data_IF_578369485814
#
_entry.id   IF_578369485814
#
_cell.length_a   1.000
_cell.length_b   1.000
_cell.length_c   1.000
_cell.angle_alpha   90.00
_cell.angle_beta   90.00
_cell.angle_gamma   90.00
#
_symmetry.space_group_name_H-M   'P 1'
#
loop_
_entity.id
_entity.type
_entity.pdbx_description
1 polymer ?
#
# COMPACT_ATOMS: atom_id res chain seq x y z
N UNK A 1 23.07 1.41 64.83
CA UNK A 1 23.85 1.28 63.65
C UNK A 1 22.98 1.29 62.35
N UNK A 2 23.42 2.54 61.42
CA UNK A 2 22.59 3.05 60.15
C UNK A 2 23.13 2.18 59.15
N UNK A 3 21.93 1.64 58.55
CA UNK A 3 22.27 0.85 57.14
C UNK A 3 20.96 1.60 56.02
N UNK A 4 22.43 2.23 55.25
CA UNK A 4 21.62 2.99 53.81
C UNK A 4 21.38 1.57 53.01
N UNK A 5 20.55 1.71 52.12
CA UNK A 5 20.39 1.15 51.56
C UNK A 5 19.53 1.86 50.50
N UNK A 6 19.95 2.86 49.35
CA UNK A 6 20.19 3.46 47.74
C UNK A 6 18.59 2.77 46.87
N UNK A 7 18.17 4.34 46.52
CA UNK A 7 16.65 3.97 45.77
C UNK A 7 17.37 4.09 44.41
N UNK A 8 16.87 2.34 43.70
CA UNK A 8 16.95 2.83 42.51
C UNK A 8 15.72 3.00 41.83
N UNK A 9 16.17 3.77 41.29
CA UNK A 9 14.78 5.22 40.10
C UNK A 9 15.67 4.10 38.82
N UNK A 10 14.48 3.51 38.44
CA UNK A 10 14.80 2.36 37.29
C UNK A 10 13.72 3.78 36.26
N UNK A 11 14.47 4.75 35.84
CA UNK A 11 13.72 5.52 34.96
C UNK A 11 13.87 4.74 33.32
N UNK A 12 12.81 4.17 33.63
CA UNK A 12 12.68 3.69 31.62
C UNK A 12 12.42 4.93 31.19
N UNK A 13 13.38 5.42 30.39
CA UNK A 13 13.38 5.67 28.82
C UNK A 13 12.62 5.41 27.91
N UNK A 14 11.12 5.16 27.82
CA UNK A 14 10.30 4.58 26.95
C UNK A 14 10.89 5.59 25.63
N UNK A 15 11.81 5.75 25.07
CA UNK A 15 11.66 6.74 23.55
C UNK A 15 11.04 6.36 22.81
N UNK A 16 9.74 7.40 22.65
CA UNK A 16 8.91 7.42 21.79
C UNK A 16 9.81 7.05 20.57
N UNK A 17 9.38 5.74 19.93
CA UNK A 17 9.78 5.88 18.60
C UNK A 17 8.70 6.65 17.65
N UNK A 18 8.80 8.20 17.67
CA UNK A 18 8.31 8.78 16.24
C UNK A 18 8.71 8.27 15.31
N UNK A 19 8.13 7.05 14.93
CA UNK A 19 8.23 6.39 13.30
C UNK A 19 7.66 7.74 12.38
N UNK A 20 8.47 8.94 12.15
CA UNK A 20 8.28 9.45 11.17
C UNK A 20 7.76 8.83 10.11
N UNK A 21 6.78 8.75 9.68
CA UNK A 21 6.16 8.05 8.41
C UNK A 21 6.98 8.58 7.47
N UNK A 22 7.94 8.42 6.93
CA UNK A 22 8.33 9.63 5.67
C UNK A 22 7.08 9.11 4.72
N UNK A 23 6.62 10.58 4.37
CA UNK A 23 5.66 10.56 3.30
C UNK A 23 6.25 9.90 1.89
N UNK A 24 6.23 8.12 2.08
CA UNK A 24 6.85 7.67 0.57
C UNK A 24 5.60 8.29 -0.71
N UNK A 25 6.34 9.17 -1.37
CA UNK A 25 5.36 9.55 -2.73
C UNK A 25 5.76 8.69 -3.56
N UNK A 26 5.44 8.82 -4.77
CA UNK A 26 5.39 8.50 -6.04
C UNK A 26 6.55 8.66 -6.42
N UNK A 27 7.65 9.88 -6.08
CA UNK A 27 8.57 9.53 -6.82
C UNK A 27 10.10 9.78 -5.40
N UNK A 28 9.38 9.18 -4.51
CA UNK A 28 10.55 8.65 -3.30
C UNK A 28 11.07 7.53 -2.92
N UNK A 29 12.00 7.10 -2.76
CA UNK A 29 12.52 5.45 -2.11
C UNK A 29 11.28 5.41 -1.39
N UNK A 30 10.40 4.30 -1.53
CA UNK A 30 9.45 3.52 -0.23
C UNK A 30 9.86 2.81 -0.06
N UNK A 31 9.73 2.16 1.33
CA UNK A 31 10.08 0.80 1.78
C UNK A 31 9.30 -0.67 1.12
N UNK A 32 10.05 -1.14 0.16
CA UNK A 32 9.62 -2.43 -0.74
C UNK A 32 10.33 -2.45 -2.39
N UNK A 33 9.56 -3.27 -2.67
CA UNK A 33 9.93 -3.55 -4.41
C UNK A 33 8.96 -2.25 -4.96
N UNK A 34 9.29 -1.89 -6.26
CA UNK A 34 8.32 -1.43 -7.14
C UNK A 34 7.82 -1.98 -7.84
N UNK A 35 6.65 -2.82 -8.15
CA UNK A 35 6.06 -3.83 -8.98
C UNK A 35 5.48 -3.57 -10.28
N UNK A 36 5.32 -2.42 -10.29
CA UNK A 36 4.25 -1.94 -11.21
C UNK A 36 4.47 -0.01 -11.14
N UNK A 37 4.44 0.76 -12.33
CA UNK A 37 4.59 2.04 -12.72
C UNK A 37 3.45 2.00 -13.39
N UNK A 38 3.37 3.63 -13.30
CA UNK A 38 2.19 4.22 -14.64
C UNK A 38 2.24 5.67 -14.69
N UNK A 39 2.54 6.18 -15.60
CA UNK A 39 2.84 7.61 -15.55
C UNK A 39 1.99 8.46 -16.68
N UNK A 40 1.07 9.30 -16.60
CA UNK A 40 0.75 10.20 -17.62
C UNK A 40 0.74 11.33 -17.99
N UNK A 41 0.10 12.16 -18.32
CA UNK A 41 -0.04 13.61 -18.56
C UNK A 41 -0.75 14.44 -17.46
N UNK A 42 -1.10 13.73 -16.18
CA UNK A 42 -1.87 14.36 -14.87
C UNK A 42 -1.45 13.44 -13.91
N UNK A 43 -0.84 12.37 -14.11
CA UNK A 43 -1.10 11.43 -12.75
C UNK A 43 -0.05 10.38 -12.89
N UNK A 44 0.82 10.27 -11.79
CA UNK A 44 1.64 9.21 -11.58
C UNK A 44 1.40 8.06 -10.46
N UNK A 45 1.73 7.01 -10.57
CA UNK A 45 1.20 5.73 -9.88
C UNK A 45 2.23 4.94 -9.72
N UNK A 46 2.21 4.50 -8.42
CA UNK A 46 3.06 3.42 -7.93
C UNK A 46 2.40 2.16 -7.13
N UNK A 47 2.64 0.85 -7.42
CA UNK A 47 2.33 -0.04 -6.81
C UNK A 47 3.91 -0.75 -6.13
N UNK A 48 3.73 -0.62 -4.96
CA UNK A 48 5.02 -1.18 -4.33
C UNK A 48 4.89 -2.42 -3.11
N UNK A 49 5.26 -3.39 -3.47
CA UNK A 49 5.12 -4.56 -2.99
C UNK A 49 6.05 -4.42 -1.79
N UNK A 50 5.14 -4.87 -0.19
CA UNK A 50 5.88 -4.66 1.31
C UNK A 50 5.92 -6.18 1.67
N UNK A 51 6.69 -6.67 2.30
CA UNK A 51 6.90 -7.66 3.15
C UNK A 51 6.21 -7.35 4.39
N UNK A 52 5.45 -8.24 4.95
CA UNK A 52 4.43 -7.73 6.19
C UNK A 52 4.95 -9.08 6.81
N UNK A 53 6.49 -9.76 6.97
CA UNK A 53 6.67 -10.83 7.54
C UNK A 53 5.86 -12.28 7.69
N UNK A 54 5.40 -12.40 9.11
CA UNK A 54 4.42 -13.47 9.12
C UNK A 54 2.65 -13.72 8.35
N UNK A 55 2.59 -11.81 7.68
CA UNK A 55 1.40 -11.93 6.94
C UNK A 55 1.35 -11.90 5.59
N UNK A 56 2.78 -12.32 5.23
CA UNK A 56 3.06 -12.67 3.46
C UNK A 56 3.38 -11.06 2.96
N UNK A 57 3.00 -10.35 1.50
CA UNK A 57 3.38 -9.72 1.17
C UNK A 57 1.86 -9.14 0.47
N UNK A 58 2.09 -7.83 0.85
CA UNK A 58 1.23 -6.66 0.02
C UNK A 58 1.41 -5.89 -0.65
N UNK A 59 0.52 -5.19 -1.70
CA UNK A 59 0.93 -4.28 -2.74
C UNK A 59 0.01 -2.98 -2.06
N UNK A 60 1.09 -1.87 -2.05
CA UNK A 60 0.36 -0.68 -2.03
C UNK A 60 0.45 0.44 -2.83
N UNK A 61 -0.95 0.29 -3.52
CA UNK A 61 -0.89 1.66 -4.63
C UNK A 61 -0.93 2.98 -4.52
N UNK A 62 -0.18 3.80 -5.15
CA UNK A 62 -0.47 5.68 -4.56
C UNK A 62 -0.27 5.70 -5.68
N UNK A 63 -1.37 6.87 -5.83
CA UNK A 63 -1.58 7.41 -6.78
C UNK A 63 -1.50 8.90 -6.48
N UNK A 64 -0.36 9.91 -7.75
CA UNK A 64 0.15 11.28 -7.36
C UNK A 64 -0.72 11.96 -8.13
N UNK A 65 -0.52 13.38 -8.37
CA UNK A 65 -0.63 14.23 -9.35
C UNK A 65 0.58 14.46 -9.92
N UNK A 66 0.69 15.30 -10.76
CA UNK A 66 2.48 15.40 -11.49
C UNK A 66 3.38 16.55 -10.51
N UNK A 67 2.89 16.98 -9.23
CA UNK A 67 3.57 17.65 -8.58
C UNK A 67 3.82 16.91 -7.15
N UNK A 68 3.49 15.62 -7.10
CA UNK A 68 4.02 14.33 -6.98
C UNK A 68 3.29 14.40 -5.12
N UNK A 69 2.22 14.99 -5.20
CA UNK A 69 1.29 15.00 -3.70
C UNK A 69 0.28 13.76 -4.28
N UNK A 70 0.29 13.11 -2.90
CA UNK A 70 -0.81 11.63 -2.95
C UNK A 70 -2.06 12.64 -3.22
N UNK A 71 -2.94 11.71 -3.90
CA UNK A 71 -3.84 11.30 -4.14
C UNK A 71 -4.95 10.77 -3.35
N UNK A 72 -4.19 9.61 -3.51
CA UNK A 72 -4.73 8.31 -3.02
C UNK A 72 -3.73 7.24 -2.86
N UNK A 73 -4.58 6.17 -1.68
CA UNK A 73 -3.26 5.19 -1.17
C UNK A 73 -4.58 4.07 -0.86
N UNK A 74 -4.40 3.07 -1.50
CA UNK A 74 -4.49 1.87 -0.97
C UNK A 74 -4.09 0.62 -1.32
N UNK A 75 -4.38 -0.45 -0.18
CA UNK A 75 -3.63 -1.70 0.03
C UNK A 75 -4.36 -2.52 -1.04
N UNK A 76 -3.25 -3.63 -1.84
CA UNK A 76 -3.94 -4.42 -2.69
C UNK A 76 -3.35 -5.96 -1.76
N UNK A 77 -3.88 -6.97 -2.44
CA UNK A 77 -3.13 -8.26 -2.77
C UNK A 77 -2.14 -8.68 -3.25
N UNK A 78 -0.74 -8.90 -3.30
CA UNK A 78 0.30 -9.00 -3.68
C UNK A 78 1.09 -9.90 -3.26
N UNK A 79 0.40 -11.37 -2.69
CA UNK A 79 1.59 -12.38 -1.83
C UNK A 79 1.57 -13.45 -3.25
N UNK A 80 0.37 -13.96 -3.82
CA UNK A 80 0.27 -15.13 -5.36
C UNK A 80 0.29 -14.33 -6.33
N UNK A 81 -0.36 -13.20 -6.55
CA UNK A 81 -0.56 -12.65 -7.69
C UNK A 81 -0.26 -11.41 -7.59
N UNK A 82 0.64 -11.12 -9.02
CA UNK A 82 1.05 -9.36 -8.38
C UNK A 82 0.08 -8.63 -9.27
N UNK A 83 -0.67 -7.25 -8.79
CA UNK A 83 -1.06 -6.20 -9.71
C UNK A 83 -0.16 -5.70 -10.70
N UNK A 84 -0.72 -5.00 -11.81
CA UNK A 84 -0.15 -4.43 -12.49
C UNK A 84 -1.26 -3.44 -13.12
N UNK A 85 -0.09 -2.09 -13.17
CA UNK A 85 -1.31 -0.39 -13.38
C UNK A 85 -1.44 -1.18 -15.10
N UNK A 86 -2.48 -1.00 -15.84
CA UNK A 86 -2.56 -1.15 -16.85
C UNK A 86 -2.73 0.53 -17.34
N UNK A 87 -3.77 0.88 -16.85
CA UNK A 87 -4.11 2.67 -17.44
C UNK A 87 -5.05 3.30 -16.62
N UNK A 88 -4.69 4.32 -16.13
CA UNK A 88 -5.60 5.44 -15.41
C UNK A 88 -6.27 6.77 -17.05
N UNK A 89 -7.65 6.51 -16.36
CA UNK A 89 -8.10 7.79 -17.62
C UNK A 89 -9.28 8.13 -16.64
N UNK A 90 -9.04 9.58 -16.42
CA UNK A 90 -9.47 9.82 -15.66
C UNK A 90 -9.97 9.51 -13.92
N UNK A 91 -10.85 9.53 -13.45
CA UNK A 91 -10.99 8.88 -12.15
C UNK A 91 -11.56 7.40 -12.31
N UNK A 92 -10.91 6.39 -13.36
CA UNK A 92 -11.28 5.31 -13.41
C UNK A 92 -9.52 4.52 -14.21
N UNK A 93 -9.40 3.73 -12.27
CA UNK A 93 -7.72 2.78 -12.44
C UNK A 93 -8.39 1.48 -12.88
N UNK A 94 -7.75 1.11 -13.90
CA UNK A 94 -7.83 -0.06 -14.28
C UNK A 94 -6.20 -1.01 -13.82
N UNK A 95 -6.37 -2.32 -13.75
CA UNK A 95 -5.58 -2.82 -12.64
C UNK A 95 -5.45 -4.47 -13.58
N UNK A 96 -4.42 -4.97 -13.97
CA UNK A 96 -4.47 -6.39 -14.16
C UNK A 96 -3.67 -7.63 -12.67
N UNK A 97 -4.39 -8.51 -12.83
CA UNK A 97 -3.80 -9.65 -11.72
C UNK A 97 -3.19 -10.97 -12.42
N UNK A 98 -1.91 -11.24 -12.80
CA UNK A 98 -1.66 -12.58 -13.29
C UNK A 98 -2.33 -13.86 -12.36
N UNK A 99 -3.30 -13.87 -12.34
CA UNK A 99 -4.15 -15.21 -11.86
C UNK A 99 -3.57 -16.38 -13.05
N UNK A 100 -3.92 -17.78 -12.30
CA UNK A 100 -3.79 -18.69 -13.21
C UNK A 100 -4.71 -19.13 -14.23
N UNK A 101 -4.69 -19.73 -15.30
CA UNK A 101 -5.68 -20.03 -16.00
C UNK A 101 -6.93 -20.39 -15.95
N UNK A 102 -6.84 -21.47 -14.40
CA UNK A 102 -8.29 -22.01 -14.37
C UNK A 102 -8.96 -21.44 -13.80
N UNK A 103 -8.55 -20.29 -13.22
CA UNK A 103 -9.72 -19.17 -12.58
C UNK A 103 -10.28 -18.21 -14.14
N UNK A 104 -9.73 -18.42 -15.00
CA UNK A 104 -10.18 -18.02 -15.98
C UNK A 104 -11.94 -17.35 -15.99
N UNK A 105 -12.86 -17.51 -15.90
CA UNK A 105 -14.47 -17.26 -16.13
C UNK A 105 -14.66 -16.42 -15.04
N UNK A 106 -14.14 -16.44 -13.71
CA UNK A 106 -14.66 -15.51 -12.51
C UNK A 106 -13.79 -14.04 -12.53
N UNK A 107 -15.16 -12.84 -12.80
CA UNK A 107 -14.36 -11.58 -12.70
C UNK A 107 -13.74 -11.23 -11.33
N UNK A 108 -13.22 -10.89 -11.15
CA UNK A 108 -12.03 -10.19 -10.36
C UNK A 108 -13.17 -9.09 -9.44
N UNK A 109 -13.10 -9.42 -8.06
CA UNK A 109 -14.45 -7.99 -7.66
C UNK A 109 -13.62 -7.14 -6.69
N UNK A 110 -13.46 -5.99 -6.38
CA UNK A 110 -13.22 -5.19 -5.41
C UNK A 110 -12.69 -5.80 -4.22
N UNK A 111 -13.38 -6.59 -3.87
CA UNK A 111 -13.89 -7.32 -2.54
C UNK A 111 -12.27 -8.59 -2.48
N UNK A 112 -11.83 -9.03 -3.51
CA UNK A 112 -10.96 -9.88 -3.68
C UNK A 112 -10.04 -9.62 -3.73
N UNK A 113 -9.75 -8.30 -4.08
CA UNK A 113 -7.64 -7.81 -4.05
C UNK A 113 -7.73 -6.45 -3.14
N UNK A 114 -8.81 -5.64 -2.76
CA UNK A 114 -8.70 -4.79 -1.76
C UNK A 114 -7.92 -5.20 -0.44
N UNK A 115 -7.59 -4.66 0.29
CA UNK A 115 -7.06 -4.72 1.78
C UNK A 115 -7.28 -3.46 2.43
N UNK A 116 -7.39 -3.59 3.74
CA UNK A 116 -7.12 -2.78 4.73
C UNK A 116 -8.59 -1.80 4.63
N UNK A 117 -8.27 -0.31 4.87
CA UNK A 117 -9.17 0.70 4.86
C UNK A 117 -9.87 1.13 3.65
N UNK A 118 -9.50 0.74 2.60
CA UNK A 118 -9.91 0.55 1.24
C UNK A 118 -11.43 -0.11 1.13
N UNK A 119 -11.24 -1.27 1.41
CA UNK A 119 -12.16 -2.22 2.06
C UNK A 119 -13.62 -1.78 2.12
N UNK A 120 -13.24 -1.36 3.61
CA UNK A 120 -14.23 -1.22 4.33
C UNK A 120 -15.08 0.40 3.99
N UNK A 121 -14.24 1.17 3.85
CA UNK A 121 -14.64 3.01 3.42
C UNK A 121 -14.43 2.78 1.68
N UNK A 122 -15.26 2.00 0.90
CA UNK A 122 -14.60 2.18 -0.64
C UNK A 122 -15.42 2.79 -1.23
N UNK A 123 -17.02 3.61 -0.85
CA UNK A 123 -17.53 5.22 -1.12
C UNK A 123 -17.01 6.28 -1.22
N UNK A 124 -15.91 6.21 -0.16
CA UNK A 124 -14.69 7.63 -0.02
C UNK A 124 -13.52 7.38 -0.67
N UNK A 125 -13.40 6.25 -1.49
CA UNK A 125 -12.23 6.46 -2.94
C UNK A 125 -12.46 7.77 -3.69
N UNK A 126 -11.56 8.31 -3.74
CA UNK A 126 -11.52 9.19 -5.47
C UNK A 126 -11.47 8.48 -6.83
N UNK A 127 -11.09 7.20 -6.89
CA UNK A 127 -10.41 6.51 -7.67
C UNK A 127 -11.81 5.44 -7.61
N UNK A 128 -11.78 5.18 -9.11
CA UNK A 128 -12.98 3.63 -9.37
C UNK A 128 -12.15 2.61 -9.91
N UNK A 129 -12.34 1.75 -9.17
CA UNK A 129 -10.93 0.14 -9.61
C UNK A 129 -11.60 -0.78 -10.30
N UNK A 130 -10.88 -0.91 -11.32
CA UNK A 130 -11.74 -1.88 -12.71
C UNK A 130 -10.01 -3.41 -12.59
N UNK A 131 -10.67 -4.52 -12.16
CA UNK A 131 -9.66 -5.94 -11.82
C UNK A 131 -9.96 -5.96 -13.00
N UNK A 132 -8.95 -6.81 -13.60
CA UNK A 132 -9.32 -7.59 -14.59
C UNK A 132 -7.89 -8.65 -14.40
N UNK A 133 -8.09 -9.48 -15.27
CA UNK A 133 -6.69 -10.73 -15.66
C UNK A 133 -6.15 -10.28 -16.58
N UNK A 134 -4.78 -10.65 -16.45
CA UNK A 134 -4.04 -10.57 -17.97
C UNK A 134 -3.93 -11.37 -18.72
#
# INVERSE_FOLDING_TARGET
MKKIFIALNSIFFLTNCNYMQENCSCKNECKGEIISKYQDEKVQAVIIREDNGAFGYSGNLKICNRQNSLQEEIGLRAEDYLPRIDSIKGLNVFISYDFPLSARDRRIEFNDVVLGDALINKEQLEYKYYFTKQ
#
